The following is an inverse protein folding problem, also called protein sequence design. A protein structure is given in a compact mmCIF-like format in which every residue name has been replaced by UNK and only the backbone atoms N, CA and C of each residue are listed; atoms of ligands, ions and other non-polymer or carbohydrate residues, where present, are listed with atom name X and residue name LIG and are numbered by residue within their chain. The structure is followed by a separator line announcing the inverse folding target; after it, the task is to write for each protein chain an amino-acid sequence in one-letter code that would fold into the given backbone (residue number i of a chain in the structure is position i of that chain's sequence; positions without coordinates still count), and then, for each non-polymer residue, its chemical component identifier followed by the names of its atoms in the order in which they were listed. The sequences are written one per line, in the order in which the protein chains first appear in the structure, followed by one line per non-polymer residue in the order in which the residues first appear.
data_IF_595804357829
#
_entry.id   IF_595804357829
#
_cell.length_a   1.000
_cell.length_b   1.000
_cell.length_c   1.000
_cell.angle_alpha   90.00
_cell.angle_beta   90.00
_cell.angle_gamma   90.00
#
_symmetry.space_group_name_H-M   'P 1'
#
loop_
_entity.id
_entity.type
_entity.pdbx_description
1 polymer ?
#
# COMPACT_ATOMS: atom_id res chain seq x y z
N UNK A 1 -6.04 5.81 -12.37
CA UNK A 1 -5.93 5.09 -11.67
C UNK A 1 -7.44 4.65 -11.66
N UNK A 2 -7.65 3.51 -10.99
CA UNK A 2 -9.10 3.30 -10.57
C UNK A 2 -8.89 2.59 -9.38
N UNK A 3 -9.95 2.85 -8.56
CA UNK A 3 -10.52 1.99 -7.07
C UNK A 3 -12.12 1.70 -6.83
N UNK A 4 -11.98 0.63 -6.49
CA UNK A 4 -13.37 -0.31 -6.22
C UNK A 4 -13.45 -0.98 -4.87
N UNK A 5 -14.49 -1.01 -3.68
CA UNK A 5 -15.25 -2.35 -2.55
C UNK A 5 -15.29 -2.84 -3.72
N UNK A 6 -14.91 -3.92 -2.90
CA UNK A 6 -15.21 -5.40 -3.71
C UNK A 6 -15.79 -6.23 -2.49
N UNK A 7 -16.16 -5.58 -1.39
CA UNK A 7 -16.79 -6.58 -0.12
C UNK A 7 -15.83 -5.83 1.08
N UNK A 8 -16.25 -6.20 2.09
CA UNK A 8 -16.21 -6.16 3.48
C UNK A 8 -15.96 -7.35 4.22
N UNK A 9 -15.28 -6.95 5.42
CA UNK A 9 -14.82 -8.36 6.11
C UNK A 9 -15.01 -7.89 7.59
N UNK A 10 -16.15 -8.84 8.42
CA UNK A 10 -16.47 -8.24 9.96
C UNK A 10 -15.31 -8.20 10.46
N UNK A 11 -14.67 -6.99 11.87
CA UNK A 11 -14.07 -6.61 12.40
C UNK A 11 -14.60 -6.22 13.75
N UNK A 12 -13.85 -6.72 14.61
CA UNK A 12 -14.17 -6.00 16.22
C UNK A 12 -14.37 -4.37 15.89
N UNK A 13 -15.75 -3.80 16.17
CA UNK A 13 -16.21 -2.47 16.12
C UNK A 13 -15.14 -1.74 17.15
N UNK A 14 -15.08 -0.63 16.73
CA UNK A 14 -15.47 0.30 15.67
C UNK A 14 -14.64 0.04 13.33
N UNK A 15 -13.88 -1.02 14.07
CA UNK A 15 -12.81 -0.95 12.61
C UNK A 15 -13.73 -2.21 11.98
N UNK A 16 -13.84 -1.56 10.44
CA UNK A 16 -14.09 -2.66 9.29
C UNK A 16 -13.04 -2.82 8.54
N UNK A 17 -12.95 -3.81 7.87
CA UNK A 17 -11.83 -4.53 6.84
C UNK A 17 -12.45 -4.12 5.41
N UNK A 18 -12.35 -3.55 4.78
CA UNK A 18 -12.61 -2.95 3.03
C UNK A 18 -11.62 -3.94 2.54
N UNK A 19 -12.30 -4.83 1.25
CA UNK A 19 -11.41 -5.05 0.64
C UNK A 19 -11.94 -4.41 -1.12
N UNK A 20 -10.69 -3.80 -0.91
CA UNK A 20 -10.90 -2.90 -2.14
C UNK A 20 -9.91 -3.43 -3.69
N UNK A 21 -10.71 -3.69 -4.89
CA UNK A 21 -9.73 -3.91 -5.66
C UNK A 21 -9.11 -2.20 -6.46
N UNK A 22 -7.44 -2.20 -6.41
CA UNK A 22 -6.78 -0.87 -7.03
C UNK A 22 -6.13 -1.23 -8.36
N UNK A 23 -6.21 -0.51 -9.40
CA UNK A 23 -5.43 -0.07 -10.40
C UNK A 23 -4.93 1.02 -10.60
N UNK A 24 -3.46 0.58 -10.54
CA UNK A 24 -2.22 1.86 -10.79
C UNK A 24 -1.27 2.02 -11.90
N UNK A 25 -0.80 2.46 -12.30
CA UNK A 25 -0.09 2.99 -13.72
C UNK A 25 0.75 3.84 -13.46
N UNK A 26 2.19 3.82 -13.66
CA UNK A 26 3.07 4.97 -14.04
C UNK A 26 3.08 5.26 -15.21
N UNK A 27 2.73 6.29 -15.41
CA UNK A 27 2.61 7.13 -17.03
C UNK A 27 3.74 8.16 -17.17
N UNK A 28 4.43 8.22 -15.58
CA UNK A 28 6.03 9.06 -16.06
C UNK A 28 6.88 8.12 -16.76
N UNK A 29 8.19 9.44 -16.72
CA UNK A 29 9.44 8.65 -17.71
C UNK A 29 10.40 8.08 -16.59
N UNK A 30 10.23 8.12 -15.30
CA UNK A 30 10.59 7.61 -14.68
C UNK A 30 10.58 6.77 -13.22
N UNK A 31 10.82 5.72 -12.90
CA UNK A 31 10.12 4.67 -11.68
C UNK A 31 9.42 5.99 -10.29
N UNK A 32 8.33 5.70 -10.14
CA UNK A 32 7.31 6.17 -8.98
C UNK A 32 6.91 4.81 -7.99
N UNK A 33 7.56 5.74 -6.80
CA UNK A 33 6.67 4.42 -5.58
C UNK A 33 4.81 4.92 -5.68
N UNK A 34 4.50 4.20 -5.34
CA UNK A 34 3.15 3.50 -5.29
C UNK A 34 2.97 3.70 -3.55
N UNK A 35 2.49 4.59 -3.25
CA UNK A 35 1.93 4.34 -1.33
C UNK A 35 0.16 4.50 -1.15
N UNK A 36 0.00 3.50 -0.77
CA UNK A 36 -1.19 3.10 -0.81
C UNK A 36 -1.80 3.24 1.07
N UNK A 37 -3.17 3.94 1.81
CA UNK A 37 -3.15 3.95 3.08
C UNK A 37 -3.48 2.27 3.76
N UNK A 38 -2.90 1.98 4.59
CA UNK A 38 -3.75 0.76 5.72
C UNK A 38 -4.76 0.64 6.00
N UNK A 39 -4.97 2.07 6.87
CA UNK A 39 -6.04 2.40 7.49
C UNK A 39 -6.44 3.99 6.97
N UNK A 40 -7.77 3.30 7.29
CA UNK A 40 -8.55 5.11 7.26
C UNK A 40 -9.38 5.36 7.85
N UNK A 41 -9.89 7.10 8.59
CA UNK A 41 -8.62 7.56 7.26
C UNK A 41 -7.03 7.58 7.94
N UNK A 42 -6.52 8.10 7.19
CA UNK A 42 -4.96 8.36 7.41
C UNK A 42 -4.56 9.31 8.33
N UNK A 43 -3.59 8.69 9.27
CA UNK A 43 -3.20 9.36 10.47
C UNK A 43 -1.63 9.19 10.01
N UNK A 44 -1.20 10.61 10.85
CA UNK A 44 0.68 10.66 10.40
C UNK A 44 1.25 9.82 11.50
N UNK A 45 2.01 9.68 11.26
CA UNK A 45 2.64 8.57 12.10
C UNK A 45 4.07 8.21 11.69
N UNK A 46 5.14 6.59 11.95
CA UNK A 46 5.91 6.41 11.78
C UNK A 46 6.02 5.15 11.39
N UNK A 47 6.80 4.48 11.34
CA UNK A 47 6.86 2.44 10.55
C UNK A 47 7.88 2.23 11.30
N UNK A 48 7.30 1.00 12.20
CA UNK A 48 8.66 0.26 12.73
C UNK A 48 8.66 -1.40 12.31
N UNK A 49 8.06 -1.49 11.04
CA UNK A 49 8.02 -2.49 10.52
C UNK A 49 7.69 -3.02 9.26
N UNK A 50 8.52 -3.53 8.46
CA UNK A 50 7.86 -4.39 6.96
C UNK A 50 7.92 -5.76 7.08
N UNK A 51 6.58 -5.97 6.31
CA UNK A 51 5.98 -7.55 6.18
C UNK A 51 5.81 -7.64 4.55
N UNK A 52 6.60 -8.25 3.68
CA UNK A 52 6.76 -8.42 2.33
C UNK A 52 5.58 -9.72 2.68
N UNK A 53 4.12 -9.21 1.70
CA UNK A 53 2.95 -9.96 1.59
C UNK A 53 3.73 -10.71 0.00
N UNK A 54 3.93 -11.72 -0.55
CA UNK A 54 3.99 -12.36 -1.86
C UNK A 54 2.88 -13.05 -2.23
N UNK A 55 2.33 -12.68 -3.72
CA UNK A 55 1.68 -13.34 -4.82
C UNK A 55 1.85 -14.00 -5.68
N UNK A 56 0.85 -14.63 -6.50
CA UNK A 56 1.50 -15.01 -7.35
C UNK A 56 0.94 -13.96 -8.64
N UNK A 57 1.78 -13.82 -9.99
CA UNK A 57 0.91 -13.14 -11.17
C UNK A 57 1.15 -14.21 -12.46
N UNK A 58 0.80 -14.84 -12.49
CA UNK A 58 0.95 -15.89 -13.80
C UNK A 58 2.09 -17.14 -12.96
N UNK A 59 2.92 -17.24 -13.44
CA UNK A 59 3.83 -18.34 -12.95
C UNK A 59 5.24 -17.08 -12.36
N UNK A 60 4.94 -15.97 -12.14
CA UNK A 60 5.93 -14.59 -11.16
C UNK A 60 4.97 -14.48 -10.14
N UNK A 61 5.94 -14.78 -8.86
CA UNK A 61 5.57 -13.92 -7.36
C UNK A 61 6.35 -12.40 -7.98
N UNK A 62 5.22 -11.45 -7.66
CA UNK A 62 5.12 -10.31 -7.09
C UNK A 62 4.94 -10.03 -5.23
N UNK A 63 5.47 -9.38 -5.06
CA UNK A 63 5.92 -9.16 -3.22
C UNK A 63 5.29 -7.57 -3.24
N UNK A 64 4.49 -7.53 -2.43
CA UNK A 64 3.78 -5.78 -2.00
C UNK A 64 4.58 -5.39 -0.24
N UNK A 65 5.02 -4.39 -0.30
CA UNK A 65 5.27 -4.26 1.24
C UNK A 65 3.91 -3.93 1.53
N UNK A 66 3.89 -4.42 2.89
CA UNK A 66 3.03 -3.47 4.20
C UNK A 66 3.50 -3.28 5.45
N UNK A 67 3.87 -1.51 5.15
CA UNK A 67 4.27 -1.45 6.39
C UNK A 67 3.46 -1.20 7.47
N UNK A 68 3.99 -1.64 9.03
CA UNK A 68 3.18 -1.40 10.08
C UNK A 68 4.00 -0.05 10.92
N UNK A 69 3.05 0.10 11.82
CA UNK A 69 3.23 1.55 13.02
C UNK A 69 1.86 2.18 12.45
N UNK A 70 1.56 3.69 13.42
CA UNK A 70 1.21 4.47 13.45
C UNK A 70 0.80 4.91 12.00
N UNK A 71 1.64 4.82 10.67
CA UNK A 71 1.59 5.97 9.63
C UNK A 71 1.30 4.60 8.47
N UNK A 72 1.19 3.35 9.03
CA UNK A 72 1.34 1.92 8.18
C UNK A 72 0.73 2.22 6.93
N UNK A 73 1.02 1.65 6.36
CA UNK A 73 0.82 1.74 4.23
C UNK A 73 1.20 0.59 3.84
N UNK A 74 0.87 0.33 2.29
CA UNK A 74 1.17 -0.47 1.57
C UNK A 74 2.59 0.36 0.29
N UNK A 75 3.28 -0.07 -0.17
CA UNK A 75 3.81 0.26 -1.09
C UNK A 75 4.86 -0.76 -1.96
N UNK A 76 4.80 0.10 -3.01
CA UNK A 76 5.77 -0.95 -4.29
C UNK A 76 6.38 0.23 -5.05
N UNK A 77 7.44 0.07 -6.27
CA UNK A 77 7.82 0.74 -6.74
C UNK A 77 7.70 -0.06 -8.17
N UNK A 78 7.00 1.31 -8.77
CA UNK A 78 6.69 0.79 -10.49
C UNK A 78 7.66 1.46 -11.71
N UNK A 79 8.25 0.52 -12.52
CA UNK A 79 8.98 1.06 -13.34
C UNK A 79 7.95 2.31 -14.52
N UNK A 80 8.61 2.82 -15.59
CA UNK A 80 8.12 3.81 -16.31
C UNK A 80 7.06 2.87 -17.13
N UNK A 81 6.04 3.17 -17.25
CA UNK A 81 4.62 2.57 -18.02
C UNK A 81 4.39 1.19 -17.51
N UNK A 82 4.74 1.05 -16.34
CA UNK A 82 4.41 -0.24 -15.39
C UNK A 82 3.09 -0.08 -14.69
N UNK A 83 2.25 -1.32 -14.87
CA UNK A 83 0.64 -1.05 -13.88
C UNK A 83 0.95 -2.39 -12.86
N UNK A 84 0.24 -1.94 -11.69
CA UNK A 84 0.14 -2.86 -10.83
C UNK A 84 -1.96 -2.98 -10.69
N UNK A 85 -2.75 -3.96 -10.27
CA UNK A 85 -3.73 -4.26 -10.34
C UNK A 85 -3.15 -5.20 -8.70
N UNK A 86 -4.47 -4.34 -8.03
CA UNK A 86 -4.11 -5.17 -6.39
C UNK A 86 -5.49 -5.46 -6.01
N UNK A 87 -6.06 -6.75 -6.54
CA UNK A 87 -7.56 -7.15 -6.15
C UNK A 87 -7.59 -7.69 -4.79
N UNK A 88 -8.55 -7.15 -3.81
CA UNK A 88 -9.07 -7.32 -2.64
C UNK A 88 -8.25 -6.66 -1.67
N UNK A 89 -7.31 -5.85 -1.69
CA UNK A 89 -6.35 -5.13 -0.90
C UNK A 89 -7.07 -5.01 0.57
N UNK A 90 -6.87 -5.67 1.61
CA UNK A 90 -7.46 -5.15 2.66
C UNK A 90 -7.21 -3.78 3.61
N UNK A 91 -8.17 -2.87 3.42
CA UNK A 91 -7.61 -1.64 4.32
C UNK A 91 -8.77 -1.42 5.76
N UNK A 92 -7.99 -1.11 6.87
CA UNK A 92 -8.71 -0.95 8.06
C UNK A 92 -9.21 0.01 7.43
N UNK A 93 -10.87 0.48 8.15
CA UNK A 93 -11.37 1.76 7.79
C UNK A 93 -12.15 1.84 9.26
N UNK A 94 -11.60 3.06 10.33
CA UNK A 94 -11.80 3.14 11.52
C UNK A 94 -13.09 4.33 10.73
N UNK A 95 -14.40 3.68 10.74
CA UNK A 95 -15.75 4.49 10.32
C UNK A 95 -16.23 5.36 11.23
N UNK A 96 -16.52 6.50 11.04
CA UNK A 96 -17.06 7.35 11.97
C UNK A 96 -18.29 7.02 11.95
N UNK A 97 -19.23 7.26 13.04
CA UNK A 97 -20.55 6.57 13.41
C UNK A 97 -21.93 7.27 11.60
N UNK A 98 -21.24 7.93 11.42
CA UNK A 98 -21.74 8.95 10.14
C UNK A 98 -21.35 8.30 9.26
N UNK A 99 -20.33 8.24 8.79
CA UNK A 99 -19.82 7.98 7.68
C UNK A 99 -20.49 7.05 6.53
N UNK A 100 -20.48 7.33 5.24
CA UNK A 100 -21.38 6.50 4.39
C UNK A 100 -20.41 6.59 3.50
N UNK A 101 -19.59 7.23 3.43
CA UNK A 101 -18.21 7.11 2.29
C UNK A 101 -17.20 7.23 2.81
N UNK A 102 -16.19 6.14 2.16
CA UNK A 102 -14.43 6.33 2.33
C UNK A 102 -13.57 6.59 1.71
N UNK A 103 -12.86 8.37 1.93
CA UNK A 103 -12.47 8.33 1.26
C UNK A 103 -10.76 8.29 1.33
N UNK A 104 -9.95 7.87 0.44
CA UNK A 104 -8.83 7.84 0.55
C UNK A 104 -7.45 8.33 -0.40
N UNK A 105 -6.30 8.89 -0.36
CA UNK A 105 -5.54 9.36 -1.03
C UNK A 105 -3.97 7.95 -1.61
N UNK A 106 -4.11 8.26 -2.99
CA UNK A 106 -2.92 7.40 -3.37
C UNK A 106 -1.66 8.51 -3.63
N UNK A 107 -1.25 7.91 -3.13
CA UNK A 107 0.98 8.75 -3.55
C UNK A 107 1.37 7.91 -4.72
N UNK A 108 1.72 8.99 -5.80
CA UNK A 108 2.67 8.32 -6.38
C UNK A 108 4.04 9.33 -6.44
N UNK A 109 5.08 8.69 -5.99
CA UNK A 109 6.29 9.42 -4.89
C UNK A 109 7.55 9.42 -6.21
N UNK A 110 8.65 10.23 -5.97
CA UNK A 110 9.53 10.41 -6.88
C UNK A 110 10.83 9.29 -5.40
N UNK A 111 10.75 9.61 -4.35
CA UNK A 111 11.75 9.17 -3.75
C UNK A 111 10.79 8.86 -1.91
N UNK A 112 11.22 7.57 -1.21
CA UNK A 112 10.68 7.33 -0.03
C UNK A 112 11.90 7.00 0.64
N UNK A 113 12.01 7.49 1.93
CA UNK A 113 12.82 7.45 3.00
C UNK A 113 12.57 6.72 4.40
N UNK A 114 12.50 5.63 5.02
CA UNK A 114 12.28 5.71 6.37
C UNK A 114 13.44 5.72 7.28
N UNK A 115 13.65 6.49 8.05
CA UNK A 115 14.51 7.02 9.09
C UNK A 115 15.73 7.40 8.39
N UNK A 116 15.83 7.89 7.35
CA UNK A 116 16.81 8.51 6.63
C UNK A 116 17.35 7.58 5.29
N UNK A 117 17.03 6.17 5.65
CA UNK A 117 17.81 5.03 4.57
C UNK A 117 16.50 4.79 3.51
N UNK A 118 16.91 4.97 2.43
CA UNK A 118 15.68 4.61 0.76
C UNK A 118 15.07 3.82 1.13
N UNK A 119 13.38 3.74 1.04
CA UNK A 119 12.79 2.80 1.32
C UNK A 119 13.02 1.55 0.54
N UNK A 120 13.72 1.73 -0.49
CA UNK A 120 14.13 0.18 -1.16
C UNK A 120 14.65 -1.02 -0.28
N UNK A 121 15.73 -0.06 0.50
CA UNK A 121 16.98 -1.11 1.17
C UNK A 121 16.07 -2.23 2.40
N UNK A 122 14.32 -1.63 2.67
CA UNK A 122 13.73 -2.47 3.60
C UNK A 122 13.43 -3.63 2.62
N UNK A 123 13.42 -3.68 1.69
CA UNK A 123 12.68 -4.81 0.85
C UNK A 123 13.80 -6.17 0.84
N UNK A 124 13.79 -7.20 0.78
CA UNK A 124 14.94 -8.30 0.35
C UNK A 124 15.13 -8.92 -0.91
N UNK A 125 14.78 -8.12 -1.89
CA UNK A 125 15.04 -8.13 -3.43
C UNK A 125 14.32 -6.44 -4.12
N UNK A 126 14.47 -6.59 -5.02
CA UNK A 126 14.44 -5.07 -5.94
C UNK A 126 12.83 -5.24 -5.87
N UNK A 127 12.56 -4.08 -5.13
CA UNK A 127 10.29 -3.98 -4.88
C UNK A 127 10.29 -3.31 -6.52
N UNK A 128 10.91 -3.38 -7.66
CA UNK A 128 10.93 -2.58 -9.26
C UNK A 128 9.07 -3.63 -9.67
N UNK A 129 8.70 -3.11 -10.20
CA UNK A 129 7.55 -4.04 -11.01
C UNK A 129 8.13 -3.30 -12.35
N UNK A 130 7.99 -4.19 -13.58
CA UNK A 130 8.31 -4.10 -14.87
C UNK A 130 7.16 -4.42 -15.81
N UNK A 131 6.71 -3.91 -16.43
CA UNK A 131 5.37 -4.50 -17.18
C UNK A 131 3.82 -4.27 -16.51
N UNK A 132 3.12 -4.96 -16.36
CA UNK A 132 1.84 -4.88 -16.41
C UNK A 132 1.83 -6.43 -15.16
N UNK A 133 1.39 -6.46 -14.12
CA UNK A 133 0.95 -7.46 -13.17
C UNK A 133 -0.49 -7.44 -12.65
N UNK A 134 -1.19 -8.32 -12.16
CA UNK A 134 -2.24 -8.07 -11.43
C UNK A 134 -2.23 -9.45 -10.18
N UNK A 135 -2.46 -8.98 -9.12
CA UNK A 135 -2.27 -10.14 -8.10
C UNK A 135 -3.62 -9.90 -7.13
N UNK A 136 -4.15 -11.54 -6.56
CA UNK A 136 -5.18 -11.23 -5.68
C UNK A 136 -4.40 -11.39 -4.36
N UNK A 137 -4.55 -10.49 -3.58
CA UNK A 137 -3.75 -9.51 -1.99
C UNK A 137 -4.59 -11.61 -1.35
N UNK A 138 -5.58 -11.52 -0.98
CA UNK A 138 -6.54 -12.98 -0.28
C UNK A 138 -5.37 -13.99 -0.06
N UNK A 139 -4.60 -14.00 -1.65
CA UNK A 139 -3.86 -15.37 -1.35
C UNK A 139 -2.37 -14.97 -0.95
N UNK A 140 -1.73 -13.73 -0.73
CA UNK A 140 -1.01 -12.92 -0.55
C UNK A 140 -0.75 -13.96 0.61
N UNK A 141 1.33 -14.45 0.88
CA UNK A 141 1.79 -14.57 2.23
C UNK A 141 3.12 -13.96 2.62
N UNK A 142 2.88 -13.88 3.61
CA UNK A 142 4.03 -13.28 4.42
C UNK A 142 5.23 -14.00 4.02
N UNK A 143 6.29 -13.49 3.72
CA UNK A 143 7.29 -14.13 2.85
C UNK A 143 8.60 -13.23 3.38
N UNK A 144 8.82 -12.91 4.08
CA UNK A 144 9.69 -11.94 4.41
C UNK A 144 9.86 -10.67 5.47
N UNK A 145 10.49 -10.28 7.06
CA UNK A 145 10.09 -8.84 7.43
C UNK A 145 11.41 -8.01 8.09
N UNK A 146 11.45 -7.09 7.80
CA UNK A 146 12.07 -5.78 8.41
C UNK A 146 11.33 -5.31 9.46
N UNK A 147 12.78 -5.07 10.56
CA UNK A 147 12.00 -4.35 11.85
C UNK A 147 13.16 -3.06 11.76
N UNK A 148 12.22 -2.03 12.19
CA UNK A 148 13.04 -0.58 12.79
C UNK A 148 13.85 -0.95 13.89
N UNK A 149 15.21 -0.22 13.82
CA UNK A 149 15.93 -0.06 15.03
C UNK A 149 15.44 0.01 16.31
N UNK A 150 16.03 -0.89 17.49
CA UNK A 150 15.21 -1.32 18.70
C UNK A 150 13.67 -1.33 18.43
N UNK A 151 13.02 -1.70 17.52
CA UNK A 151 11.66 -1.51 17.12
C UNK A 151 10.68 -0.79 17.75
N UNK A 152 11.30 0.94 17.18
CA UNK A 152 11.55 2.46 17.69
C UNK A 152 10.35 2.55 16.34
N UNK A 153 9.47 3.12 15.95
CA UNK A 153 8.90 3.40 14.77
C UNK A 153 10.21 5.23 14.13
N UNK A 154 9.78 4.65 12.87
CA UNK A 154 11.08 6.06 12.19
C UNK A 154 9.84 6.62 11.54
N UNK A 155 10.54 7.75 11.05
CA UNK A 155 9.82 8.84 9.94
C UNK A 155 10.07 8.18 8.76
N UNK A 156 8.89 8.68 8.16
CA UNK A 156 8.45 8.44 6.68
C UNK A 156 9.09 9.96 6.09
N UNK A 157 9.79 9.94 5.09
CA UNK A 157 10.01 11.00 4.44
C UNK A 157 9.62 10.98 2.80
N UNK A 158 8.45 11.53 2.10
CA UNK A 158 8.20 10.86 0.58
C UNK A 158 8.51 12.71 0.24
N UNK A 159 9.33 12.22 -1.07
CA UNK A 159 9.30 13.71 -2.02
C UNK A 159 8.81 13.43 -3.15
N UNK A 160 8.91 14.61 -3.68
CA UNK A 160 7.76 15.00 -5.62
C UNK A 160 6.71 13.50 -5.61
N UNK A 161 5.83 13.93 -4.30
CA UNK A 161 4.41 13.01 -4.51
C UNK A 161 3.32 13.66 -4.89
N UNK A 162 2.51 13.12 -5.86
CA UNK A 162 1.31 13.18 -6.72
C UNK A 162 0.27 12.89 -5.73
N UNK A 163 -0.87 13.44 -5.26
CA UNK A 163 -1.58 12.71 -4.47
C UNK A 163 -2.99 12.52 -5.54
N UNK A 164 -3.76 11.27 -5.50
CA UNK A 164 -4.87 11.17 -6.35
C UNK A 164 -5.75 10.57 -4.87
N UNK A 165 -7.02 11.63 -4.20
CA UNK A 165 -7.73 11.28 -3.69
C UNK A 165 -8.99 10.44 -4.56
N UNK A 166 -9.27 9.53 -3.91
CA UNK A 166 -10.07 8.15 -4.11
C UNK A 166 -11.60 8.19 -3.26
N UNK A 167 -12.54 8.99 -3.82
CA UNK A 167 -13.58 8.68 -2.81
C UNK A 167 -14.45 6.80 -3.40
N UNK A 168 -15.16 6.48 -2.52
CA UNK A 168 -15.78 5.13 -2.61
C UNK A 168 -16.72 4.89 -1.80
N UNK A 169 -17.92 4.47 -1.92
CA UNK A 169 -19.35 4.29 -1.68
C UNK A 169 -19.12 2.80 -1.29
N UNK A 170 -19.13 1.83 0.20
CA UNK A 170 -19.17 0.78 0.65
C UNK A 170 -20.44 0.05 -0.17
N UNK A 171 -20.93 -0.63 -0.96
CA UNK A 171 -21.97 -1.22 -1.14
C UNK A 171 -23.13 -1.60 -0.15
#
# INVERSE_FOLDING_TARGET
MTATIVGVKPAKSPLERLLVDVQIRNDEKAPRWVLLPRYLPTRPGGIDKLEQLTAKSGATNVSLGRFLGTGGRYARLLAPGASITLRKLEAGWWRPESAKDVAFDVALANNVALGGEPMASWFDRDPTIQGTVEVEMENAKHTASHRAPQGKEVVVAITGATMTSIKLSPP
#
